data_IF_497602798969
#
_entry.id   IF_497602798969
#
_cell.length_a   1.000
_cell.length_b   1.000
_cell.length_c   1.000
_cell.angle_alpha   90.00
_cell.angle_beta   90.00
_cell.angle_gamma   90.00
#
_symmetry.space_group_name_H-M   'P 1'
#
loop_
_entity.id
_entity.type
_entity.pdbx_description
1 polymer ?
#
# COMPACT_ATOMS: atom_id res chain seq x y z
N UNK A 1 -18.11 18.23 -3.14
CA UNK A 1 -17.03 17.56 -2.61
C UNK A 1 -17.55 17.47 -1.15
N UNK A 2 -16.92 16.38 -0.72
CA UNK A 2 -16.64 16.04 0.22
C UNK A 2 -15.54 17.00 1.05
N UNK A 3 -16.49 17.21 2.96
CA UNK A 3 -15.69 18.05 4.25
C UNK A 3 -14.44 16.78 4.33
N UNK A 4 -13.03 17.73 4.00
CA UNK A 4 -12.02 16.55 4.52
C UNK A 4 -12.19 16.45 6.00
N UNK A 5 -12.81 17.09 6.43
CA UNK A 5 -13.00 17.07 8.18
C UNK A 5 -13.65 15.55 8.67
N UNK A 6 -14.49 15.03 7.57
CA UNK A 6 -15.39 14.40 7.95
C UNK A 6 -15.13 13.26 6.73
N UNK A 7 -14.02 13.00 6.39
CA UNK A 7 -13.67 12.18 5.29
C UNK A 7 -13.76 11.01 5.65
N UNK A 8 -14.48 9.95 4.95
CA UNK A 8 -14.36 8.41 5.84
C UNK A 8 -14.46 7.59 4.36
N UNK A 9 -13.11 6.83 3.92
CA UNK A 9 -13.13 6.27 3.00
C UNK A 9 -13.99 5.23 2.93
N UNK A 10 -14.98 5.11 1.92
CA UNK A 10 -15.93 3.81 1.35
C UNK A 10 -15.37 2.97 0.52
N UNK A 11 -14.25 2.99 -0.22
CA UNK A 11 -14.28 2.37 -1.59
C UNK A 11 -12.54 1.60 -0.80
N UNK A 12 -12.24 0.76 -1.54
CA UNK A 12 -10.78 0.17 -1.82
C UNK A 12 -10.07 1.46 -2.10
N UNK A 13 -10.16 2.05 -3.25
CA UNK A 13 -9.25 2.97 -3.92
C UNK A 13 -9.01 4.48 -3.06
N UNK A 14 -10.49 4.83 -2.10
CA UNK A 14 -10.01 5.81 -1.13
C UNK A 14 -9.50 5.48 0.07
N UNK A 15 -9.57 4.41 0.39
CA UNK A 15 -8.64 3.42 1.36
C UNK A 15 -7.25 3.98 1.01
N UNK A 16 -6.81 3.64 -0.07
CA UNK A 16 -5.26 3.55 -0.64
C UNK A 16 -4.95 5.14 -0.87
N UNK A 17 -5.73 5.88 -1.18
CA UNK A 17 -5.52 6.74 -1.22
C UNK A 17 -5.07 7.62 0.07
N UNK A 18 -5.62 7.13 1.53
CA UNK A 18 -5.18 7.36 2.87
C UNK A 18 -3.99 7.08 3.11
N UNK A 19 -3.19 7.96 3.36
CA UNK A 19 -1.52 7.76 3.02
C UNK A 19 -1.74 7.02 4.70
N UNK A 20 -2.11 7.21 5.84
CA UNK A 20 -2.27 7.05 7.19
C UNK A 20 -2.64 5.78 7.26
N UNK A 21 -3.72 4.89 6.69
CA UNK A 21 -4.60 4.02 6.45
C UNK A 21 -3.77 2.90 5.73
N UNK A 22 -2.94 3.48 4.37
CA UNK A 22 -2.08 2.76 3.93
C UNK A 22 -1.00 2.29 4.69
N UNK A 23 -0.36 3.14 5.57
CA UNK A 23 0.97 2.76 6.59
C UNK A 23 0.34 1.73 7.02
N UNK A 24 -0.83 2.02 7.86
CA UNK A 24 -0.98 1.16 8.77
C UNK A 24 -1.08 -0.30 8.13
N UNK A 25 -1.77 -0.16 6.83
CA UNK A 25 -2.19 -1.82 6.92
C UNK A 25 -0.49 -2.43 5.97
N UNK A 26 -0.17 -1.67 5.28
CA UNK A 26 1.62 -2.28 4.76
C UNK A 26 2.32 -2.51 5.82
N UNK A 27 2.47 -2.17 7.10
CA UNK A 27 2.78 -2.85 8.37
C UNK A 27 2.45 -4.11 8.53
N UNK A 28 1.33 -4.61 8.24
CA UNK A 28 0.63 -6.07 8.07
C UNK A 28 1.61 -7.35 6.91
N UNK A 29 1.95 -6.54 5.64
CA UNK A 29 2.66 -7.10 4.94
C UNK A 29 3.89 -8.22 6.03
N UNK A 30 4.33 -9.10 5.01
CA UNK A 30 5.59 -10.21 4.99
C UNK A 30 6.37 -8.70 4.93
N UNK A 31 8.03 -9.12 5.10
CA UNK A 31 8.64 -7.82 5.73
C UNK A 31 9.09 -7.36 3.85
N UNK A 32 9.25 -8.25 3.64
CA UNK A 32 9.99 -7.44 1.95
C UNK A 32 9.06 -7.26 1.16
N UNK A 33 7.69 -7.42 1.17
CA UNK A 33 6.64 -7.13 0.75
C UNK A 33 6.37 -5.37 1.17
N UNK A 34 6.17 -5.47 2.85
CA UNK A 34 6.60 -4.48 3.04
C UNK A 34 7.64 -3.51 2.52
N UNK A 35 8.45 -3.64 2.77
CA UNK A 35 9.81 -2.63 2.38
C UNK A 35 9.66 -2.16 0.63
N UNK A 36 9.46 -3.45 -0.20
CA UNK A 36 9.10 -2.56 -2.12
C UNK A 36 8.36 -1.90 -1.60
N UNK A 37 7.06 -1.51 -0.96
CA UNK A 37 6.02 -0.84 -1.29
C UNK A 37 6.40 0.36 -0.66
N UNK A 38 7.09 0.27 0.82
CA UNK A 38 7.69 1.51 1.04
C UNK A 38 8.66 2.43 0.28
N UNK A 39 9.40 1.51 -0.62
CA UNK A 39 10.50 2.35 -1.59
C UNK A 39 9.53 3.05 -2.67
N UNK A 40 8.45 1.88 -3.19
CA UNK A 40 7.34 2.33 -4.45
C UNK A 40 6.84 3.48 -4.25
N UNK A 41 6.29 3.63 -2.71
CA UNK A 41 5.44 4.91 -2.30
C UNK A 41 6.11 5.78 -1.88
N UNK A 42 7.86 5.89 -1.76
CA UNK A 42 8.52 6.94 -1.00
C UNK A 42 7.94 7.04 0.11
N UNK A 43 7.36 5.99 1.23
CA UNK A 43 7.58 6.57 2.83
C UNK A 43 8.19 6.14 3.57
N UNK A 44 9.64 5.99 3.37
CA UNK A 44 10.58 5.97 4.06
C UNK A 44 11.55 7.64 3.73
N UNK A 45 10.47 8.68 3.62
CA UNK A 45 10.52 9.83 3.73
C UNK A 45 11.57 10.41 2.39
N UNK A 46 11.35 9.46 1.69
CA UNK A 46 12.30 9.62 0.18
C UNK A 46 11.30 10.12 -1.22
N UNK A 47 11.41 10.12 -2.14
CA UNK A 47 10.84 9.77 -3.33
C UNK A 47 10.09 8.30 -3.92
N UNK A 48 8.79 8.80 -4.35
CA UNK A 48 8.58 7.28 -4.92
C UNK A 48 9.62 6.27 -5.82
N UNK A 49 10.47 5.67 -5.57
CA UNK A 49 11.39 4.65 -6.95
C UNK A 49 10.67 4.10 -7.90
N UNK A 50 11.46 3.80 -8.75
CA UNK A 50 10.71 3.17 -10.43
C UNK A 50 11.14 1.57 -9.95
N UNK A 51 10.35 0.73 -10.59
CA UNK A 51 10.32 -0.52 -10.20
C UNK A 51 12.03 -0.86 -10.37
N UNK A 52 12.93 -0.76 -11.56
CA UNK A 52 14.16 -0.70 -11.79
C UNK A 52 15.21 -0.61 -10.90
N UNK A 53 14.84 0.68 -10.02
CA UNK A 53 15.58 1.07 -8.76
C UNK A 53 15.59 0.30 -7.79
N UNK A 54 13.82 0.02 -7.50
CA UNK A 54 13.83 -1.12 -5.90
C UNK A 54 14.42 -2.12 -6.32
N UNK A 55 14.38 -2.65 -7.51
CA UNK A 55 15.11 -4.13 -7.78
C UNK A 55 16.84 -3.76 -7.89
N UNK A 56 17.69 -3.03 -8.22
CA UNK A 56 18.69 -2.75 -7.81
C UNK A 56 19.03 -2.59 -5.87
N UNK A 57 18.25 -1.69 -5.69
CA UNK A 57 18.43 -2.09 -4.11
C UNK A 57 18.39 -3.26 -3.22
N UNK A 58 17.34 -4.10 -3.55
CA UNK A 58 17.00 -5.44 -2.92
C UNK A 58 17.68 -6.72 -4.37
N UNK A 59 18.48 -6.18 -5.02
CA UNK A 59 19.23 -7.23 -6.11
C UNK A 59 18.41 -8.27 -6.57
N UNK A 60 17.18 -8.04 -6.76
CA UNK A 60 16.68 -8.24 -7.90
C UNK A 60 16.07 -8.21 -9.14
N UNK A 61 15.52 -8.94 -9.60
CA UNK A 61 14.88 -8.36 -11.14
C UNK A 61 13.70 -7.14 -10.72
N UNK A 62 13.90 -6.68 -11.86
CA UNK A 62 12.65 -5.48 -12.06
C UNK A 62 11.29 -6.20 -12.11
N UNK A 63 11.60 -7.14 -12.81
CA UNK A 63 10.07 -8.19 -13.27
C UNK A 63 9.29 -8.41 -11.60
N UNK A 64 10.64 -9.34 -11.04
CA UNK A 64 10.41 -9.80 -9.67
C UNK A 64 9.89 -8.65 -8.66
N UNK A 65 10.74 -7.60 -8.73
CA UNK A 65 9.86 -6.28 -8.06
C UNK A 65 8.15 -6.43 -8.55
N UNK A 66 8.14 -6.29 -9.63
CA UNK A 66 6.68 -6.41 -9.75
C UNK A 66 5.77 -7.27 -9.18
N UNK A 67 6.36 -8.21 -9.80
CA UNK A 67 5.34 -9.41 -8.79
C UNK A 67 5.42 -9.10 -7.46
N UNK A 68 6.46 -9.20 -6.17
CA UNK A 68 6.04 -8.68 -5.41
C UNK A 68 5.54 -7.77 -5.23
N UNK A 69 5.40 -6.67 -5.90
CA UNK A 69 4.30 -5.29 -5.71
C UNK A 69 2.67 -6.33 -5.91
N UNK A 70 2.74 -6.93 -6.78
CA UNK A 70 1.25 -7.51 -7.20
C UNK A 70 0.64 -8.24 -5.81
N UNK A 71 1.41 -9.04 -5.23
CA UNK A 71 1.37 -9.29 -4.24
C UNK A 71 1.02 -9.00 -3.07
N UNK A 72 1.83 -7.37 -2.87
CA UNK A 72 1.43 -7.06 -1.99
C UNK A 72 0.40 -6.42 -1.98
N UNK A 73 -0.24 -5.72 -3.00
CA UNK A 73 -1.29 -4.99 -3.39
C UNK A 73 -2.46 -5.65 -3.28
N UNK A 74 -2.31 -7.06 -3.64
CA UNK A 74 -3.51 -7.72 -3.44
C UNK A 74 -3.81 -8.41 -1.82
N UNK A 75 -3.03 -8.07 -1.08
CA UNK A 75 -3.06 -8.68 0.04
C UNK A 75 -3.74 -7.43 1.04
N UNK A 76 -3.39 -5.63 0.43
CA UNK A 76 -3.48 -4.72 0.85
C UNK A 76 -5.32 -4.66 0.69
N UNK A 77 -5.62 -4.97 -0.57
CA UNK A 77 -6.97 -4.80 -0.83
C UNK A 77 -7.88 -5.76 -0.16
N UNK A 78 -7.12 -7.05 0.43
CA UNK A 78 -8.08 -7.92 1.13
C UNK A 78 -8.32 -7.60 2.65
N UNK A 79 -7.01 -6.68 3.27
CA UNK A 79 -6.99 -5.74 4.17
C UNK A 79 -7.64 -4.68 4.33
N UNK A 80 -8.35 -3.93 3.27
CA UNK A 80 -8.76 -3.04 3.42
C UNK A 80 -10.15 -3.41 3.28
N UNK A 81 -10.60 -4.23 2.27
CA UNK A 81 -11.95 -4.94 2.11
C UNK A 81 -12.66 -5.48 3.16
N UNK A 82 -11.79 -5.80 4.23
CA UNK A 82 -11.98 -6.15 5.71
C UNK A 82 -12.38 -5.11 6.54
N UNK A 83 -11.77 -4.20 6.33
CA UNK A 83 -12.10 -3.21 7.55
C UNK A 83 -13.19 -2.46 6.79
N UNK A 84 -13.27 -2.38 5.64
CA UNK A 84 -14.60 -1.72 5.07
C UNK A 84 -15.64 -2.52 5.51
N UNK A 85 -15.62 -3.98 5.32
CA UNK A 85 -16.72 -4.31 5.92
C UNK A 85 -17.07 -4.29 7.02
N UNK A 86 -16.17 -4.17 8.14
CA UNK A 86 -16.40 -4.13 9.53
C UNK A 86 -16.60 -2.66 10.08
N UNK A 87 -16.43 -1.50 9.11
CA UNK A 87 -16.85 -0.56 9.57
C UNK A 87 -18.47 -0.12 8.68
N UNK A 88 -18.90 -0.92 7.75
CA UNK A 88 -20.22 -0.67 7.36
C UNK A 88 -21.40 -1.67 8.11
N UNK A 89 -20.86 -2.75 8.87
CA UNK A 89 -21.44 -3.43 9.81
C UNK A 89 -22.12 -2.74 10.95
N UNK A 90 -21.20 -1.31 11.36
CA UNK A 90 -21.45 -0.59 12.70
C UNK A 90 -22.86 0.06 12.66
#
# INVERSE_FOLDING_TARGET
VEDSLNYAPDTIAEFMSDVTLLKKFIKKLPRREQKIMEYRFGMHGGKPKTLEKVGDEFKISRERVRQLQWRAMKKLRMLFTKELRIRNER
#
